data_IF_222831429231
#
_entry.id   IF_222831429231
#
_cell.length_a   1.000
_cell.length_b   1.000
_cell.length_c   1.000
_cell.angle_alpha   90.00
_cell.angle_beta   90.00
_cell.angle_gamma   90.00
#
_symmetry.space_group_name_H-M   'P 1'
#
loop_
_entity.id
_entity.type
_entity.pdbx_description
1 polymer ?
#
# COMPACT_ATOMS: atom_id res chain seq x y z
N UNK A 1 8.99 -46.75 1.74
CA UNK A 1 7.66 -45.66 2.38
C UNK A 1 7.91 -44.19 1.32
N UNK A 2 6.86 -44.65 0.40
CA UNK A 2 6.50 -43.78 -0.50
C UNK A 2 5.92 -42.50 0.14
N UNK A 3 5.55 -42.56 1.56
CA UNK A 3 4.97 -41.87 1.74
C UNK A 3 5.66 -40.41 2.70
N UNK A 4 6.71 -40.96 2.72
CA UNK A 4 7.59 -39.76 3.27
C UNK A 4 8.56 -39.07 2.16
N UNK A 5 8.56 -39.04 1.03
CA UNK A 5 8.67 -38.57 0.07
C UNK A 5 7.20 -37.69 -0.67
N UNK A 6 7.57 -36.78 -0.01
CA UNK A 6 5.73 -35.93 -0.38
C UNK A 6 6.48 -34.82 -1.74
N UNK A 7 6.29 -34.54 -2.67
CA UNK A 7 6.23 -33.70 -3.92
C UNK A 7 6.04 -32.16 -3.04
N UNK A 8 7.07 -31.56 -2.84
CA UNK A 8 7.16 -30.58 -2.14
C UNK A 8 6.58 -29.38 -3.41
N UNK A 9 6.55 -29.49 -4.64
CA UNK A 9 6.13 -28.30 -5.88
C UNK A 9 4.45 -28.70 -5.90
N UNK A 10 4.20 -29.94 -5.64
CA UNK A 10 3.00 -30.07 -6.09
C UNK A 10 2.16 -29.46 -4.42
N UNK A 11 2.88 -29.62 -3.35
CA UNK A 11 2.29 -29.31 -2.32
C UNK A 11 2.30 -27.72 -2.45
N UNK A 12 3.15 -26.96 -2.71
CA UNK A 12 3.35 -25.48 -3.37
C UNK A 12 2.08 -24.91 -4.15
N UNK A 13 2.02 -25.54 -5.05
CA UNK A 13 1.12 -25.38 -6.22
C UNK A 13 -0.41 -25.43 -5.38
N UNK A 14 -1.02 -26.55 -4.64
CA UNK A 14 -1.98 -27.13 -4.16
C UNK A 14 -2.26 -25.76 -2.76
N UNK A 15 -0.69 -25.20 -2.15
CA UNK A 15 -1.32 -24.04 -1.43
C UNK A 15 -1.33 -23.15 -1.96
N UNK A 16 -0.91 -22.64 -3.07
CA UNK A 16 -1.52 -21.44 -4.16
C UNK A 16 -2.57 -21.52 -4.20
N UNK A 17 -3.35 -22.65 -4.66
CA UNK A 17 -4.75 -22.65 -5.19
C UNK A 17 -5.51 -22.36 -3.60
N UNK A 18 -5.15 -22.84 -2.61
CA UNK A 18 -5.85 -22.84 -1.59
C UNK A 18 -5.72 -21.24 -1.02
N UNK A 19 -4.52 -20.66 -1.37
CA UNK A 19 -4.64 -19.35 -1.04
C UNK A 19 -5.47 -18.69 -1.85
N UNK A 20 -5.63 -19.11 -3.29
CA UNK A 20 -6.78 -17.93 -3.94
C UNK A 20 -8.00 -18.50 -3.96
N UNK A 21 -8.16 -19.66 -3.54
CA UNK A 21 -9.44 -20.28 -2.49
C UNK A 21 -10.46 -19.17 -1.74
N UNK A 22 -9.59 -18.83 -0.99
CA UNK A 22 -9.70 -18.27 0.79
C UNK A 22 -10.25 -16.97 0.23
N UNK A 23 -10.59 -16.33 -0.96
CA UNK A 23 -10.96 -15.44 -1.54
C UNK A 23 -12.51 -15.13 -2.21
N UNK A 24 -12.84 -14.33 -2.21
CA UNK A 24 -14.28 -14.42 -3.22
C UNK A 24 -13.92 -13.71 -4.38
N UNK A 25 -14.70 -14.18 -5.58
CA UNK A 25 -14.12 -14.03 -7.00
C UNK A 25 -13.89 -11.99 -7.24
N UNK A 26 -14.91 -12.02 -6.97
CA UNK A 26 -14.95 -9.92 -6.67
C UNK A 26 -13.54 -9.35 -5.88
N UNK A 27 -13.26 -10.64 -4.97
CA UNK A 27 -12.40 -9.76 -3.89
C UNK A 27 -10.74 -9.65 -4.68
N UNK A 28 -10.75 -11.16 -5.60
CA UNK A 28 -9.41 -11.19 -6.18
C UNK A 28 -9.56 -10.09 -6.88
N UNK A 29 -10.36 -10.13 -7.88
CA UNK A 29 -10.66 -9.16 -9.18
C UNK A 29 -10.35 -7.64 -8.51
N UNK A 30 -11.03 -7.09 -7.59
CA UNK A 30 -10.33 -6.07 -6.66
C UNK A 30 -8.90 -6.10 -6.48
N UNK A 31 -8.40 -6.89 -6.23
CA UNK A 31 -7.03 -6.85 -5.65
C UNK A 31 -6.13 -6.81 -6.95
N UNK A 32 -6.15 -7.66 -7.68
CA UNK A 32 -5.58 -7.51 -9.11
C UNK A 32 -5.67 -6.74 -9.59
N UNK A 33 -6.94 -5.59 -10.14
CA UNK A 33 -6.47 -4.25 -9.94
C UNK A 33 -5.76 -3.47 -9.41
N UNK A 34 -6.08 -3.30 -8.11
CA UNK A 34 -5.09 -2.59 -7.64
C UNK A 34 -3.63 -2.84 -7.52
N UNK A 35 -3.35 -3.83 -7.77
CA UNK A 35 -1.37 -4.21 -7.84
C UNK A 35 -1.61 -4.14 -9.97
N UNK A 36 -2.34 -3.91 -10.23
CA UNK A 36 -1.98 -3.77 -11.63
C UNK A 36 -1.93 -2.25 -11.89
N UNK A 37 -2.32 -1.31 -10.91
CA UNK A 37 -2.05 0.14 -11.01
C UNK A 37 -0.87 0.20 -10.73
N UNK A 38 -0.19 -0.45 -9.57
CA UNK A 38 1.11 -0.68 -8.87
C UNK A 38 2.14 -1.27 -9.98
N UNK A 39 1.45 -2.03 -10.50
CA UNK A 39 2.71 -2.76 -11.62
C UNK A 39 2.81 -1.82 -12.95
N UNK A 40 1.50 -0.78 -12.74
CA UNK A 40 1.98 0.18 -14.13
C UNK A 40 3.44 1.24 -13.66
N UNK A 41 2.75 1.31 -12.45
CA UNK A 41 3.77 2.65 -11.61
C UNK A 41 4.94 2.46 -11.79
N UNK A 42 5.65 1.20 -11.46
CA UNK A 42 6.64 0.26 -11.60
C UNK A 42 7.18 0.08 -12.62
N UNK A 43 6.45 0.15 -14.01
CA UNK A 43 6.87 0.18 -15.73
C UNK A 43 7.22 0.98 -15.69
N UNK A 44 6.43 2.42 -15.00
CA UNK A 44 6.91 4.04 -16.01
C UNK A 44 8.28 4.56 -15.39
N UNK A 45 8.39 3.95 -13.84
CA UNK A 45 9.71 4.43 -13.45
C UNK A 45 10.48 2.93 -13.04
N UNK A 46 10.80 2.08 -13.93
CA UNK A 46 11.65 1.18 -14.10
C UNK A 46 12.45 0.58 -12.92
N UNK A 47 11.45 0.10 -12.42
CA UNK A 47 11.01 -0.63 -11.22
C UNK A 47 10.08 -1.66 -10.77
N UNK A 48 11.21 -3.22 -10.63
CA UNK A 48 10.10 -4.81 -10.34
C UNK A 48 8.89 -4.08 -9.47
N UNK A 49 7.66 -4.68 -9.94
CA UNK A 49 7.26 -4.55 -8.77
C UNK A 49 6.73 -6.10 -8.27
N UNK A 50 7.31 -7.23 -8.46
CA UNK A 50 7.23 -8.65 -8.09
C UNK A 50 8.69 -9.62 -8.15
N UNK A 51 9.19 -10.16 -6.94
CA UNK A 51 8.56 -9.11 -5.78
C UNK A 51 9.34 -7.81 -5.48
N UNK A 52 8.57 -6.95 -4.76
CA UNK A 52 8.77 -5.27 -4.19
C UNK A 52 9.57 -5.28 -3.03
N UNK A 53 10.37 -4.62 -3.02
CA UNK A 53 11.12 -4.11 -1.78
C UNK A 53 9.62 -2.85 -0.75
N UNK A 54 10.23 -2.70 0.28
CA UNK A 54 9.46 -1.75 0.98
C UNK A 54 9.72 -0.51 0.36
N UNK A 55 11.11 -0.09 -0.11
CA UNK A 55 11.27 1.47 -0.45
C UNK A 55 10.15 1.49 -1.89
N UNK A 56 10.15 0.83 -2.29
CA UNK A 56 9.33 0.38 -4.12
C UNK A 56 7.62 0.88 -3.47
N UNK A 57 7.05 0.11 -2.44
CA UNK A 57 6.45 0.36 -1.88
C UNK A 57 5.53 1.57 -1.77
N UNK A 58 6.56 2.06 -0.38
CA UNK A 58 6.57 3.53 0.07
C UNK A 58 6.42 4.53 -1.18
N UNK A 59 7.24 4.65 -2.13
CA UNK A 59 6.95 5.57 -3.18
C UNK A 59 5.74 4.90 -4.45
N UNK A 60 5.50 4.49 -3.85
CA UNK A 60 4.21 4.54 -4.83
C UNK A 60 3.03 5.06 -4.46
N UNK A 61 3.27 4.34 -2.82
CA UNK A 61 2.33 5.20 -1.57
C UNK A 61 2.19 7.09 -1.67
N UNK A 62 3.30 7.29 -1.77
CA UNK A 62 3.71 8.73 -1.71
C UNK A 62 3.12 9.34 -3.05
N UNK A 63 3.65 8.74 -4.29
CA UNK A 63 2.55 9.17 -5.58
C UNK A 63 1.19 8.95 -5.17
N UNK A 64 0.69 7.64 -5.07
CA UNK A 64 -0.95 7.93 -4.64
C UNK A 64 -1.31 8.66 -3.80
N UNK A 65 -0.46 9.41 -3.06
CA UNK A 65 -1.08 10.15 -1.98
C UNK A 65 -2.00 11.62 -2.21
N UNK A 66 -0.77 12.26 -3.44
CA UNK A 66 -1.10 13.06 -4.32
C UNK A 66 -2.54 13.02 -4.90
N UNK A 67 -3.40 12.50 -4.91
CA UNK A 67 -4.64 11.82 -5.65
C UNK A 67 -6.02 11.13 -4.63
N UNK A 68 -5.60 10.54 -3.74
CA UNK A 68 -5.81 9.69 -3.35
C UNK A 68 -6.32 9.67 -1.61
N UNK A 69 -7.64 9.22 -1.02
CA UNK A 69 -7.42 9.32 -0.07
C UNK A 69 -6.45 8.33 0.95
N UNK A 70 -6.36 8.65 2.38
CA UNK A 70 -5.73 8.00 2.69
C UNK A 70 -6.29 6.24 3.46
N UNK A 71 -7.43 6.22 3.57
CA UNK A 71 -7.75 4.94 3.50
C UNK A 71 -7.50 3.67 1.99
N UNK A 72 -7.84 4.81 1.15
CA UNK A 72 -7.26 3.93 -0.22
C UNK A 72 -6.11 3.81 -0.26
N UNK A 73 -4.76 3.79 0.06
CA UNK A 73 -3.64 4.13 0.23
C UNK A 73 -3.31 2.42 0.88
N UNK A 74 -3.95 2.35 1.88
CA UNK A 74 -3.96 1.39 3.29
C UNK A 74 -5.11 0.07 2.37
N UNK A 75 -5.98 0.31 1.88
CA UNK A 75 -6.65 -1.12 0.66
C UNK A 75 -5.50 -1.12 -0.23
N UNK A 76 -4.78 -0.34 -0.57
CA UNK A 76 -4.06 -0.44 -2.20
C UNK A 76 -2.46 -1.10 -1.48
N UNK A 77 -2.08 -0.65 -0.85
CA UNK A 77 -1.42 -1.69 0.38
C UNK A 77 -1.43 -3.05 0.86
N UNK A 78 -2.50 -3.38 0.87
CA UNK A 78 -3.43 -4.92 1.79
C UNK A 78 -3.49 -5.66 0.15
N UNK A 79 -3.96 -4.80 -0.67
CA UNK A 79 -3.95 -5.98 -2.34
C UNK A 79 -2.58 -6.02 -2.74
N UNK A 80 -1.87 -5.41 -2.67
CA UNK A 80 -0.29 -5.39 -3.15
C UNK A 80 0.30 -6.70 -2.31
N UNK A 81 0.11 -6.47 -0.94
CA UNK A 81 0.58 -7.88 -0.14
C UNK A 81 -0.10 -9.33 -0.59
N UNK A 82 -1.22 -8.74 -0.54
CA UNK A 82 -2.38 -10.28 -0.72
C UNK A 82 -1.77 -10.53 -2.23
N UNK A 83 -1.60 -9.72 -3.49
CA UNK A 83 -1.21 -10.46 -4.87
C UNK A 83 0.37 -10.92 -4.59
N UNK A 84 1.40 -9.93 -4.15
CA UNK A 84 2.71 -10.95 -3.54
C UNK A 84 2.62 -12.26 -2.94
N UNK A 85 1.62 -12.26 -1.73
CA UNK A 85 1.41 -13.82 -1.25
C UNK A 85 0.91 -14.63 -2.26
N UNK A 86 -0.12 -14.48 -2.84
CA UNK A 86 -0.77 -15.53 -3.87
C UNK A 86 0.29 -16.00 -4.67
N UNK A 87 1.27 -14.76 -5.39
CA UNK A 87 2.88 -15.71 -6.26
C UNK A 87 3.61 -16.39 -5.05
N UNK A 88 3.84 -16.42 -3.70
CA UNK A 88 4.80 -17.09 -3.32
C UNK A 88 5.74 -15.99 -2.51
N UNK A 89 5.42 -14.89 -2.67
CA UNK A 89 6.20 -13.95 -2.16
C UNK A 89 5.48 -13.02 -0.31
N UNK A 90 6.74 -13.12 0.34
CA UNK A 90 6.45 -12.06 1.71
C UNK A 90 6.80 -10.83 1.17
N UNK A 91 5.92 -9.84 1.64
CA UNK A 91 5.88 -8.23 1.92
C UNK A 91 5.33 -8.11 3.44
N UNK A 92 6.93 -7.27 3.80
CA UNK A 92 6.34 -6.88 4.92
C UNK A 92 5.75 -5.46 5.23
N UNK A 93 4.43 -5.46 4.94
CA UNK A 93 3.75 -4.41 4.93
C UNK A 93 4.05 -3.40 6.73
N UNK A 94 4.70 -3.92 7.28
CA UNK A 94 4.89 -3.11 8.86
C UNK A 94 6.32 -2.57 8.70
N UNK A 95 7.19 -2.81 7.49
CA UNK A 95 8.32 -2.33 7.33
C UNK A 95 8.14 -0.73 7.94
N UNK A 96 9.28 -0.05 9.01
CA UNK A 96 9.26 1.01 9.35
C UNK A 96 9.12 2.31 8.05
N UNK A 97 9.79 1.95 7.16
CA UNK A 97 9.63 2.62 5.89
C UNK A 97 7.98 3.15 5.68
N UNK A 98 7.52 1.56 5.65
CA UNK A 98 5.94 2.04 5.02
C UNK A 98 5.13 2.57 5.85
N UNK A 99 4.88 2.02 7.21
CA UNK A 99 4.78 2.82 8.50
C UNK A 99 4.68 4.06 8.95
N UNK A 100 5.70 4.65 8.96
CA UNK A 100 6.03 6.17 9.31
C UNK A 100 5.62 6.43 8.18
N UNK A 101 5.87 6.41 6.54
CA UNK A 101 5.82 7.14 5.68
C UNK A 101 3.84 7.46 5.39
N UNK A 102 3.01 6.19 5.50
CA UNK A 102 2.41 6.42 6.09
C UNK A 102 1.33 7.22 6.97
N UNK A 103 1.94 6.87 8.34
CA UNK A 103 1.65 8.11 9.78
C UNK A 103 1.64 9.24 8.83
N UNK A 104 2.63 9.85 8.29
CA UNK A 104 3.57 10.85 7.89
C UNK A 104 2.12 11.50 7.35
N UNK A 105 1.79 10.82 5.72
CA UNK A 105 0.73 11.32 4.84
C UNK A 105 -0.82 11.46 5.61
N UNK A 106 -0.51 10.60 6.54
CA UNK A 106 -2.47 10.57 7.26
C UNK A 106 -2.33 12.05 7.99
N UNK A 107 -1.06 12.24 8.96
CA UNK A 107 -1.07 13.32 9.72
C UNK A 107 -1.57 14.84 8.59
N UNK A 108 -0.47 14.84 7.33
CA UNK A 108 -0.53 16.19 6.22
C UNK A 108 -2.19 15.83 5.92
N UNK A 109 -2.79 14.56 5.25
CA UNK A 109 -3.72 14.67 5.09
C UNK A 109 -5.08 15.23 6.22
N UNK A 110 -4.74 14.93 7.08
CA UNK A 110 -5.48 15.32 8.18
C UNK A 110 -5.64 16.60 9.08
N UNK A 111 -4.45 17.50 8.45
CA UNK A 111 -4.26 19.01 8.59
C UNK A 111 -5.48 19.26 7.54
N UNK A 112 -5.17 18.99 6.32
CA UNK A 112 -5.76 19.52 4.92
C UNK A 112 -7.42 19.20 5.28
N UNK A 113 -7.86 17.84 5.71
CA UNK A 113 -9.56 17.59 6.20
C UNK A 113 -9.89 18.45 7.21
N UNK A 114 -9.24 18.82 8.03
CA UNK A 114 -9.32 20.33 9.02
C UNK A 114 -9.96 21.32 8.26
N UNK A 115 -8.78 21.65 7.39
CA UNK A 115 -8.76 23.15 6.53
C UNK A 115 -10.01 23.33 5.45
N UNK A 116 -10.44 21.53 5.58
CA UNK A 116 -11.90 21.73 4.26
C UNK A 116 -13.00 21.67 5.04
N UNK A 117 -13.21 21.68 6.09
CA UNK A 117 -14.30 21.65 7.43
C UNK A 117 -14.45 23.58 7.63
N UNK A 118 -15.68 24.04 7.86
CA UNK A 118 -15.81 25.61 7.74
C UNK A 118 -15.00 26.29 8.86
N UNK A 119 -13.61 26.07 8.76
CA UNK A 119 -12.51 26.61 9.19
C UNK A 119 -13.29 28.38 9.25
N UNK A 120 -12.44 28.83 10.67
CA UNK A 120 -12.60 30.79 10.76
C UNK A 120 -11.63 30.75 10.34
N UNK A 121 -11.08 31.98 9.28
CA UNK A 121 -10.24 32.77 9.05
C UNK A 121 -9.06 33.15 9.96
N UNK A 122 -9.25 33.27 11.04
CA UNK A 122 -8.50 32.97 12.60
C UNK A 122 -7.60 32.02 12.58
N UNK A 123 -8.00 30.49 12.55
CA UNK A 123 -7.43 29.21 12.43
C UNK A 123 -6.73 29.51 11.21
N UNK A 124 -7.00 29.51 9.80
CA UNK A 124 -6.19 29.22 9.18
C UNK A 124 -4.79 29.90 9.11
N UNK A 125 -5.15 31.61 9.75
CA UNK A 125 -3.91 32.69 9.48
C UNK A 125 -3.03 32.21 10.71
N UNK A 126 -3.78 31.66 11.65
CA UNK A 126 -2.64 30.17 12.74
C UNK A 126 -1.48 29.63 12.40
N UNK A 127 -2.47 28.90 11.45
CA UNK A 127 -1.73 27.96 10.43
C UNK A 127 -0.40 28.19 9.54
N UNK A 128 -0.84 29.69 8.83
CA UNK A 128 0.04 29.80 7.92
C UNK A 128 1.16 30.84 9.29
N UNK A 129 1.03 31.60 10.08
CA UNK A 129 1.99 31.56 11.26
C UNK A 129 2.88 30.60 11.11
N UNK A 130 2.44 29.79 12.30
CA UNK A 130 3.32 28.67 12.25
C UNK A 130 3.83 28.38 11.91
N UNK A 131 3.32 28.21 10.33
CA UNK A 131 4.55 27.82 9.44
C UNK A 131 5.90 28.68 8.97
N UNK A 132 5.44 30.10 9.44
CA UNK A 132 6.35 31.04 9.04
C UNK A 132 7.06 31.64 9.84
N UNK A 133 6.87 31.00 11.30
CA UNK A 133 7.83 30.97 12.40
C UNK A 133 8.64 30.01 12.38
N UNK A 134 8.17 28.72 12.15
CA UNK A 134 9.62 27.59 11.76
C UNK A 134 10.37 27.72 11.04
N UNK A 135 9.96 28.86 9.84
CA UNK A 135 11.64 28.92 8.89
C UNK A 135 12.33 30.06 9.10
N UNK A 136 12.02 31.06 10.67
CA UNK A 136 12.49 32.09 10.87
C UNK A 136 13.72 31.36 12.20
#
# INVERSE_FOLDING_TARGET
>A
MKDLVTDVKSLELETLKNLKSSKANNTLRAYKADFKDFALFCQQNGLNPMPSEPKIITLYLTHLSKSSKYSTLKRRLASISVIHRLNGHYLDTKHPVITENLLGIKRVKGTHQKAKKPILINDLKKIVNAINEDKN
#
